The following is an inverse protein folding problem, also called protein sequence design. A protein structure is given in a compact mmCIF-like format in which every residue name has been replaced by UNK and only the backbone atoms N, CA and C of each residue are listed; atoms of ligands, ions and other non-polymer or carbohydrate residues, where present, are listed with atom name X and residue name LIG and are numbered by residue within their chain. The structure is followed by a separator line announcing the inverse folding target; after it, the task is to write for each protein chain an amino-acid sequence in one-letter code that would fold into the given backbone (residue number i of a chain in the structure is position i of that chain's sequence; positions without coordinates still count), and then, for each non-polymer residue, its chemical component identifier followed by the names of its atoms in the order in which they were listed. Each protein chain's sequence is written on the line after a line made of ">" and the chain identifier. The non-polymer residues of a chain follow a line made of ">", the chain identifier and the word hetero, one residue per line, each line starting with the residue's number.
data_IF_751682171101
#
_entry.id   IF_751682171101
#
_cell.length_a   1.000
_cell.length_b   1.000
_cell.length_c   1.000
_cell.angle_alpha   90.00
_cell.angle_beta   90.00
_cell.angle_gamma   90.00
#
_symmetry.space_group_name_H-M   'P 1'
#
loop_
_entity.id
_entity.type
_entity.pdbx_description
1 polymer ?
#
# COMPACT_ATOMS: atom_id res chain seq x y z
N UNK A 1 -20.74 -4.31 -17.49
CA UNK A 1 -19.68 -3.50 -17.47
C UNK A 1 -18.33 -4.02 -16.30
N UNK A 2 -17.50 -4.47 -17.00
CA UNK A 2 -16.70 -5.26 -15.75
C UNK A 2 -16.27 -3.50 -14.83
N UNK A 3 -16.49 -3.32 -13.86
CA UNK A 3 -16.13 -2.71 -13.06
C UNK A 3 -14.52 -2.94 -12.77
N UNK A 4 -13.73 -2.39 -13.50
CA UNK A 4 -12.25 -2.37 -12.83
C UNK A 4 -11.80 -1.88 -11.86
N UNK A 5 -10.92 -2.28 -11.20
CA UNK A 5 -10.29 -2.49 -10.21
C UNK A 5 -9.51 -1.31 -9.79
N UNK A 6 -10.05 -0.53 -9.05
CA UNK A 6 -8.81 1.07 -8.96
C UNK A 6 -7.15 0.01 -8.01
N UNK A 7 -6.86 0.88 -8.89
CA UNK A 7 -4.88 0.15 -8.55
C UNK A 7 -4.49 0.95 -7.84
N UNK A 8 -3.74 0.91 -6.67
CA UNK A 8 -2.83 1.58 -6.07
C UNK A 8 -1.71 1.12 -6.14
N UNK A 9 -0.66 1.69 -7.06
CA UNK A 9 0.70 0.93 -6.28
C UNK A 9 1.84 2.20 -5.39
N UNK A 10 2.30 1.12 -4.39
CA UNK A 10 2.60 2.04 -3.19
C UNK A 10 3.94 1.24 -3.25
N UNK A 11 5.10 2.11 -2.36
CA UNK A 11 6.25 1.72 -2.65
C UNK A 11 7.00 2.46 -0.88
N UNK A 12 8.05 2.08 -0.62
CA UNK A 12 8.25 2.54 1.17
C UNK A 12 9.72 2.28 0.82
N UNK A 13 10.39 4.28 0.81
CA UNK A 13 11.60 3.94 0.58
C UNK A 13 12.32 4.57 1.96
N UNK A 14 13.59 3.74 2.45
CA UNK A 14 14.24 4.27 3.32
C UNK A 14 16.28 4.50 2.64
N UNK A 15 16.00 5.26 3.53
CA UNK A 15 17.76 5.62 2.67
C UNK A 15 18.77 6.14 4.27
N UNK A 16 20.13 5.72 3.91
CA UNK A 16 21.39 5.82 4.90
C UNK A 16 21.29 7.35 5.94
N UNK A 17 21.88 7.43 6.63
CA UNK A 17 22.27 7.96 8.04
C UNK A 17 22.54 9.76 7.03
N UNK A 18 21.86 10.60 7.45
CA UNK A 18 20.72 10.56 8.66
C UNK A 18 19.09 9.65 8.30
N UNK A 19 18.66 8.93 8.67
CA UNK A 19 18.28 7.54 7.88
C UNK A 19 16.43 8.60 7.63
N UNK A 20 17.01 8.52 6.33
CA UNK A 20 15.44 9.30 5.93
C UNK A 20 14.63 7.92 5.32
N UNK A 21 13.67 7.96 5.65
CA UNK A 21 11.90 7.34 5.51
C UNK A 21 11.41 8.44 5.00
N UNK A 22 10.52 7.17 3.95
CA UNK A 22 9.16 8.22 3.08
C UNK A 22 8.26 6.60 2.48
N UNK A 23 7.18 7.35 2.18
CA UNK A 23 6.15 6.80 1.87
C UNK A 23 5.69 7.64 0.06
N UNK A 24 5.75 5.98 -0.74
CA UNK A 24 5.01 6.89 -2.15
C UNK A 24 3.43 5.88 -2.62
N UNK A 25 2.77 6.69 -3.40
CA UNK A 25 1.69 5.90 -3.70
C UNK A 25 1.36 6.81 -4.90
N UNK A 26 0.45 5.78 -6.04
CA UNK A 26 -0.11 6.32 -7.48
C UNK A 26 -1.61 5.27 -7.19
N UNK A 27 -2.41 5.91 -7.28
CA UNK A 27 -3.88 5.66 -7.87
C UNK A 27 -4.18 5.84 -9.54
N UNK A 28 -4.21 4.73 -9.55
CA UNK A 28 -4.93 4.92 -11.07
C UNK A 28 -6.26 3.89 -11.05
N UNK A 29 -6.93 4.61 -12.42
CA UNK A 29 -8.03 4.11 -12.73
C UNK A 29 -7.37 2.61 -13.70
N UNK A 30 -8.99 1.90 -13.90
CA UNK A 30 -9.59 0.63 -15.03
C UNK A 30 -8.19 1.15 -16.27
N UNK A 31 -8.45 2.01 -17.14
CA UNK A 31 -8.06 3.00 -17.78
C UNK A 31 -6.78 3.61 -18.03
N UNK A 32 -6.05 3.15 -16.69
CA UNK A 32 -4.39 3.78 -16.55
C UNK A 32 -4.24 5.24 -15.96
N UNK A 33 -5.86 5.75 -16.10
CA UNK A 33 -5.64 7.29 -15.91
C UNK A 33 -5.31 7.54 -14.36
N UNK A 34 -4.40 8.34 -14.23
CA UNK A 34 -3.84 9.12 -12.92
C UNK A 34 -5.35 9.32 -12.17
N UNK A 35 -5.51 9.00 -10.80
CA UNK A 35 -6.67 9.57 -10.11
C UNK A 35 -6.27 10.32 -8.71
N UNK A 36 -5.09 9.54 -8.01
CA UNK A 36 -4.48 10.39 -6.88
C UNK A 36 -3.08 9.80 -6.90
N UNK A 37 -1.99 10.81 -6.05
CA UNK A 37 -0.49 10.20 -5.38
C UNK A 37 -0.74 10.95 -3.88
N UNK A 38 -0.13 9.81 -3.78
CA UNK A 38 0.50 9.61 -1.96
C UNK A 38 1.95 9.52 -1.92
N UNK A 39 2.53 10.81 -1.07
CA UNK A 39 3.73 10.62 -0.56
C UNK A 39 3.89 12.12 0.49
N UNK A 40 4.86 10.72 1.40
CA UNK A 40 5.10 11.89 3.04
C UNK A 40 6.76 11.35 3.35
N UNK A 41 7.34 12.17 4.78
CA UNK A 41 8.18 11.65 5.13
C UNK A 41 7.87 10.21 6.14
N UNK A 42 8.69 9.93 6.48
CA UNK A 42 8.58 8.67 8.11
C UNK A 42 9.39 9.19 8.90
N UNK A 43 9.51 9.18 10.16
CA UNK A 43 10.84 9.65 10.91
C UNK A 43 11.28 8.05 10.96
N UNK A 44 12.72 8.03 11.47
CA UNK A 44 13.79 7.21 11.56
C UNK A 44 12.86 5.26 11.38
N UNK A 45 12.29 5.05 10.42
CA UNK A 45 11.62 3.70 9.43
C UNK A 45 12.45 2.95 8.84
N UNK A 46 12.47 1.82 9.12
CA UNK A 46 13.13 0.78 7.73
C UNK A 46 12.29 0.13 6.80
N UNK A 47 13.15 -0.49 5.51
CA UNK A 47 12.38 -0.96 4.43
C UNK A 47 10.98 -1.04 4.83
N UNK A 48 11.22 -2.03 5.61
CA UNK A 48 9.64 -3.12 5.84
C UNK A 48 8.79 -2.57 6.44
N UNK A 49 9.16 -1.42 7.29
CA UNK A 49 7.84 -0.47 7.87
C UNK A 49 7.45 0.47 6.93
N UNK A 50 8.27 1.27 5.65
CA UNK A 50 8.09 2.26 4.74
C UNK A 50 6.88 1.67 4.22
N UNK A 51 7.47 0.32 3.55
CA UNK A 51 6.43 -0.38 2.96
C UNK A 51 5.06 -0.75 3.34
N UNK A 52 5.16 -1.44 4.24
CA UNK A 52 3.94 -1.24 5.32
C UNK A 52 2.94 -0.46 5.80
N UNK A 53 3.99 1.24 5.79
CA UNK A 53 3.53 1.82 6.03
C UNK A 53 2.78 2.48 4.85
N UNK A 54 3.45 2.34 3.63
CA UNK A 54 2.70 2.94 2.47
C UNK A 54 1.20 2.12 1.69
N UNK A 55 0.97 1.01 1.95
CA UNK A 55 0.32 0.06 2.29
C UNK A 55 -1.33 0.42 2.99
N UNK A 56 -0.48 0.82 4.44
CA UNK A 56 -1.68 1.30 5.45
C UNK A 56 -2.28 2.79 5.10
N UNK A 57 -1.47 3.25 5.04
CA UNK A 57 -2.05 5.17 4.32
C UNK A 57 -2.42 4.75 2.79
N UNK A 58 -2.06 4.01 2.00
CA UNK A 58 -2.86 4.04 0.98
C UNK A 58 -4.83 3.59 0.97
N UNK A 59 -4.76 2.21 1.80
CA UNK A 59 -5.69 2.03 2.49
C UNK A 59 -6.89 2.83 3.47
N UNK A 60 -6.42 3.67 4.29
CA UNK A 60 -6.63 4.69 4.96
C UNK A 60 -7.23 5.94 4.36
N UNK A 61 -6.28 6.04 2.76
CA UNK A 61 -7.22 6.96 2.14
C UNK A 61 -8.19 6.93 1.45
N UNK A 62 -8.13 5.46 1.07
CA UNK A 62 -8.85 4.87 0.34
C UNK A 62 -10.78 4.86 0.70
N UNK A 63 -10.66 4.14 2.07
CA UNK A 63 -11.44 3.99 2.88
C UNK A 63 -12.27 5.60 3.44
N UNK A 64 -11.03 6.70 3.18
CA UNK A 64 -11.74 7.82 3.85
C UNK A 64 -12.21 8.65 2.03
N UNK A 65 -12.38 8.10 1.37
CA UNK A 65 -12.25 8.63 -0.57
C UNK A 65 -13.78 8.32 -0.66
N UNK A 66 -14.47 8.80 -1.43
CA UNK A 66 -15.23 8.77 -2.02
C UNK A 66 -15.46 7.78 -3.16
N UNK A 67 -13.62 7.15 -3.72
CA UNK A 67 -14.08 5.98 -4.33
C UNK A 67 -14.36 4.45 -3.50
N UNK A 68 -14.43 4.56 -2.12
CA UNK A 68 -15.18 3.10 -1.64
C UNK A 68 -16.39 2.90 -1.93
N UNK A 69 -17.42 3.74 -2.21
CA UNK A 69 -18.49 3.53 -2.50
C UNK A 69 -18.92 2.68 -3.77
N UNK A 70 -18.09 2.45 -4.60
CA UNK A 70 -18.31 1.47 -5.44
C UNK A 70 -16.82 0.78 -6.93
N UNK A 71 -16.15 0.47 -5.81
CA UNK A 71 -14.79 0.03 -6.60
C UNK A 71 -14.06 -0.93 -5.62
N UNK A 72 -13.44 -1.79 -5.98
CA UNK A 72 -12.87 -2.95 -6.14
C UNK A 72 -11.02 -2.09 -6.05
N UNK A 73 -10.64 -2.40 -4.71
CA UNK A 73 -9.30 -2.26 -5.37
C UNK A 73 -7.75 -3.42 -4.82
N UNK A 74 -7.02 -2.96 -5.80
CA UNK A 74 -6.16 -3.89 -5.88
C UNK A 74 -4.58 -2.57 -5.49
N UNK A 75 -3.84 -3.36 -4.57
CA UNK A 75 -2.80 -2.49 -3.70
C UNK A 75 -1.58 -3.11 -4.32
N UNK A 76 -0.69 -2.96 -5.04
CA UNK A 76 0.27 -3.26 -5.88
C UNK A 76 1.65 -3.34 -4.85
N UNK A 77 2.68 -3.50 -4.59
CA UNK A 77 3.81 -3.27 -3.85
C UNK A 77 4.83 -4.77 -4.27
N UNK A 78 6.10 -3.66 -4.62
CA UNK A 78 7.55 -4.92 -5.40
C UNK A 78 8.18 -6.06 -3.91
N UNK A 79 7.34 -5.84 -2.76
CA UNK A 79 7.93 -6.65 -1.24
C UNK A 79 7.29 -8.02 -1.24
N UNK A 80 7.98 -8.77 -1.36
CA UNK A 80 8.03 -10.38 -1.58
C UNK A 80 7.29 -10.24 0.35
N UNK A 81 7.92 -9.75 0.92
CA UNK A 81 8.22 -9.71 2.49
C UNK A 81 6.47 -9.11 3.12
N UNK A 82 6.48 -7.84 2.92
CA UNK A 82 5.13 -7.65 2.89
C UNK A 82 3.58 -8.16 2.63
N UNK A 83 3.97 -8.95 0.84
CA UNK A 83 2.74 -10.04 1.05
C UNK A 83 2.75 -10.99 1.19
N UNK A 84 4.17 -11.65 1.86
CA UNK A 84 3.87 -12.67 2.87
C UNK A 84 3.23 -12.51 4.25
N UNK A 85 3.40 -11.94 5.01
CA UNK A 85 2.49 -10.89 5.95
C UNK A 85 1.24 -10.87 5.89
N UNK A 86 0.55 -10.33 4.41
CA UNK A 86 -0.76 -10.25 4.51
C UNK A 86 -1.06 -11.60 4.06
N UNK A 87 -0.68 -12.58 3.27
CA UNK A 87 -1.53 -14.10 3.31
C UNK A 87 -0.82 -14.38 4.17
N UNK A 88 -0.22 -14.30 5.55
CA UNK A 88 -0.15 -15.10 6.68
C UNK A 88 0.48 -14.38 8.04
N UNK A 89 -0.84 -14.11 8.68
CA UNK A 89 -0.48 -13.71 9.76
C UNK A 89 0.35 -14.14 11.20
N UNK A 90 0.80 -15.26 10.94
CA UNK A 90 1.43 -16.02 11.95
C UNK A 90 2.91 -15.45 11.85
N UNK A 91 3.34 -15.52 10.30
CA UNK A 91 4.75 -14.94 10.04
C UNK A 91 4.83 -13.45 10.64
N UNK A 92 3.70 -12.43 10.75
CA UNK A 92 4.32 -10.71 11.13
C UNK A 92 4.86 -10.88 12.32
N UNK A 93 5.74 -9.85 11.79
CA UNK A 93 6.74 -8.91 13.24
C UNK A 93 5.74 -8.49 14.25
N UNK A 94 6.04 -8.80 15.53
CA UNK A 94 5.17 -8.35 16.53
C UNK A 94 5.09 -6.78 16.72
N UNK A 95 6.64 -6.33 16.28
CA UNK A 95 6.74 -4.98 16.54
C UNK A 95 5.85 -3.77 15.22
N UNK A 96 5.56 -4.95 14.08
CA UNK A 96 4.53 -3.96 13.47
C UNK A 96 2.71 -4.01 14.04
N UNK A 97 2.35 -4.74 14.63
CA UNK A 97 1.20 -5.30 15.19
C UNK A 97 0.06 -4.25 14.98
N UNK A 98 0.46 -3.21 15.62
CA UNK A 98 -0.34 -1.63 15.81
C UNK A 98 -0.82 -1.36 13.78
N UNK A 99 0.59 -1.85 13.23
CA UNK A 99 0.30 -1.36 11.80
C UNK A 99 -0.47 -2.63 10.92
N UNK A 100 -0.36 -3.69 11.26
CA UNK A 100 -1.31 -4.49 10.72
C UNK A 100 -2.62 -4.36 11.56
N UNK A 101 -3.14 -4.19 12.22
CA UNK A 101 -4.69 -4.16 12.84
C UNK A 101 -5.49 -2.66 12.18
N UNK A 102 -4.63 -1.89 11.83
CA UNK A 102 -5.34 -1.00 10.92
C UNK A 102 -5.32 -1.44 9.36
N UNK A 103 -4.57 -1.93 8.85
CA UNK A 103 -4.32 -2.85 7.61
C UNK A 103 -5.50 -3.56 7.46
N UNK A 104 -6.08 -4.74 8.44
CA UNK A 104 -6.80 -5.48 8.49
C UNK A 104 -8.30 -4.77 8.61
N UNK A 105 -8.16 -4.09 9.54
CA UNK A 105 -9.28 -3.45 9.46
C UNK A 105 -10.25 -2.49 8.16
N UNK A 106 -8.88 -1.89 7.43
CA UNK A 106 -9.27 -0.94 6.10
C UNK A 106 -9.61 -2.13 5.59
N UNK A 107 -8.81 -3.40 5.57
CA UNK A 107 -9.84 -4.32 4.25
C UNK A 107 -10.56 -4.87 4.61
N UNK A 108 -11.25 -5.02 5.34
CA UNK A 108 -12.79 -5.31 6.34
C UNK A 108 -13.86 -4.09 5.50
N UNK A 109 -13.14 -3.27 5.55
CA UNK A 109 -13.99 -2.02 5.35
C UNK A 109 -14.09 -2.32 3.63
N UNK A 110 -13.40 -2.01 2.71
CA UNK A 110 -13.07 -1.90 1.34
C UNK A 110 -13.99 -2.78 0.84
N UNK A 111 -13.96 -3.80 1.41
CA UNK A 111 -14.75 -5.49 1.08
C UNK A 111 -14.01 -6.42 -0.08
N UNK A 112 -13.58 -5.60 -0.93
CA UNK A 112 -12.46 -6.72 -2.21
C UNK A 112 -11.67 -5.65 -2.28
N UNK A 113 -10.36 -6.08 -1.37
CA UNK A 113 -9.16 -5.86 -1.56
C UNK A 113 -8.40 -6.96 -1.79
N UNK A 114 -7.27 -6.53 -3.01
CA UNK A 114 -6.34 -7.74 -3.48
C UNK A 114 -4.92 -6.81 -3.01
N UNK A 115 -3.84 -7.82 -2.57
CA UNK A 115 -2.73 -7.24 -2.21
C UNK A 115 -1.74 -8.05 -3.15
N UNK A 116 -1.01 -7.59 -4.09
CA UNK A 116 -0.98 -8.02 -5.63
C UNK A 116 0.85 -7.60 -5.26
N UNK A 117 1.81 -8.80 -5.83
CA UNK A 117 3.07 -8.41 -6.45
C UNK A 117 3.52 -8.06 -7.29
N UNK A 118 4.34 -7.41 -7.68
CA UNK A 118 4.40 -6.24 -8.76
C UNK A 118 5.80 -6.19 -9.05
N UNK A 119 6.67 -6.68 -10.31
CA UNK A 119 8.02 -6.29 -10.20
C UNK A 119 8.95 -4.83 -10.40
N UNK A 120 9.65 -4.30 -9.28
CA UNK A 120 10.06 -2.85 -9.51
C UNK A 120 10.21 -2.68 -10.59
N UNK A 121 10.63 -3.19 -12.56
CA UNK A 121 10.65 -2.58 -13.29
C UNK A 121 9.06 -1.82 -13.77
N UNK A 122 8.04 -2.54 -13.21
CA UNK A 122 6.73 -2.47 -13.48
C UNK A 122 6.32 -1.16 -12.06
N UNK A 123 6.87 -0.98 -11.32
CA UNK A 123 6.75 -0.35 -9.78
C UNK A 123 7.52 1.20 -9.99
N UNK A 124 8.17 1.58 -11.31
CA UNK A 124 8.85 2.59 -11.19
C UNK A 124 8.10 3.72 -11.04
N UNK A 125 6.87 4.36 -10.89
CA UNK A 125 5.67 5.19 -10.67
C UNK A 125 5.60 5.66 -9.29
N UNK A 126 5.88 4.93 -8.14
CA UNK A 126 6.25 4.72 -7.19
C UNK A 126 7.52 4.66 -6.26
N UNK A 127 8.28 4.25 -6.63
CA UNK A 127 10.05 4.42 -6.09
C UNK A 127 10.23 5.75 -6.58
#
# INVERSE_FOLDING_TARGET
>A
TSIGYLKFNVDGSSSGNPRRAGYGGILKGDTGKLIAILSGPLKNSDSDLTELTAIRIALEVFVKSEWENNRDLAVETDSMVIISWCFSPVIRQWRFAETFKIIDHCIILVQNVKIVYVCREVNNCAD
#
